data_IF_197738250726
#
_entry.id   IF_197738250726
#
_cell.length_a   1.000
_cell.length_b   1.000
_cell.length_c   1.000
_cell.angle_alpha   90.00
_cell.angle_beta   90.00
_cell.angle_gamma   90.00
#
_symmetry.space_group_name_H-M   'P 1'
#
loop_
_entity.id
_entity.type
_entity.pdbx_description
1 polymer ?
#
# COMPACT_ATOMS: atom_id res chain seq x y z
N UNK A 1 13.28 18.83 7.33
CA UNK A 1 13.26 18.53 5.99
C UNK A 1 11.96 18.33 5.41
N UNK A 2 11.27 19.45 5.01
CA UNK A 2 9.98 18.73 4.56
C UNK A 2 10.05 17.81 3.69
N UNK A 3 9.16 16.58 3.52
CA UNK A 3 8.93 15.59 3.11
C UNK A 3 7.84 15.79 2.18
N UNK A 4 8.16 16.76 1.12
CA UNK A 4 7.12 17.47 -0.20
C UNK A 4 6.55 15.99 -0.89
N UNK A 5 7.03 15.23 -0.90
CA UNK A 5 6.41 14.10 -2.01
C UNK A 5 5.71 13.75 -1.78
N UNK A 6 5.53 12.89 -0.08
CA UNK A 6 4.85 12.53 1.07
C UNK A 6 3.45 12.98 1.47
N UNK A 7 3.63 14.53 1.21
CA UNK A 7 2.08 15.20 0.93
C UNK A 7 1.69 15.83 -0.54
N UNK A 8 2.31 15.37 -1.64
CA UNK A 8 1.86 15.43 -2.67
C UNK A 8 1.17 14.51 -3.42
N UNK A 9 0.22 14.13 -3.57
CA UNK A 9 -0.01 12.57 -4.50
C UNK A 9 -1.07 13.30 -5.81
N UNK A 10 -0.49 12.79 -6.87
CA UNK A 10 -0.47 12.82 -8.25
C UNK A 10 -1.85 11.84 -8.57
N UNK A 11 -2.79 12.95 -8.84
CA UNK A 11 -4.16 12.01 -9.37
C UNK A 11 -4.97 10.96 -8.25
N UNK A 12 -6.06 11.91 -7.90
CA UNK A 12 -7.24 11.20 -7.41
C UNK A 12 -6.69 12.17 -5.39
N UNK A 13 -7.55 11.84 -4.15
CA UNK A 13 -7.25 11.88 -2.85
C UNK A 13 -7.08 10.80 -1.59
N UNK A 14 -7.18 9.72 -2.45
CA UNK A 14 -7.22 8.67 -1.73
C UNK A 14 -6.03 8.20 -0.36
N UNK A 15 -4.90 8.90 -0.90
CA UNK A 15 -3.84 8.62 0.65
C UNK A 15 -3.87 10.46 1.15
N UNK A 16 -4.13 11.24 0.67
CA UNK A 16 -3.72 12.40 1.65
C UNK A 16 -4.56 12.59 3.07
N UNK A 17 -5.66 11.47 2.99
CA UNK A 17 -6.29 11.59 4.36
C UNK A 17 -5.93 11.37 5.88
N UNK A 18 -4.53 10.49 5.24
CA UNK A 18 -4.07 9.83 6.53
C UNK A 18 -2.94 10.49 7.15
N UNK A 19 -2.89 10.32 8.10
CA UNK A 19 -2.23 10.79 9.30
C UNK A 19 -0.83 10.73 9.00
N UNK A 20 -0.18 9.35 8.56
CA UNK A 20 0.67 8.50 8.46
C UNK A 20 0.61 8.11 6.60
N UNK A 21 1.03 8.52 5.32
CA UNK A 21 0.67 7.99 4.62
C UNK A 21 1.17 6.61 4.37
N UNK A 22 0.41 5.90 3.86
CA UNK A 22 0.86 3.89 3.50
C UNK A 22 2.53 3.89 3.08
N UNK A 23 2.39 4.85 1.98
CA UNK A 23 4.00 4.78 1.50
C UNK A 23 5.24 5.59 2.54
N UNK A 24 4.57 6.37 2.67
CA UNK A 24 5.96 6.79 4.24
C UNK A 24 5.98 5.46 5.33
N UNK A 25 5.18 4.69 5.52
CA UNK A 25 4.89 3.72 6.34
C UNK A 25 6.06 2.64 6.00
N UNK A 26 5.14 2.26 5.04
CA UNK A 26 5.72 1.40 4.39
C UNK A 26 7.75 1.29 3.63
N UNK A 27 8.06 2.77 3.68
CA UNK A 27 9.76 3.26 3.25
C UNK A 27 10.40 3.49 4.76
N UNK A 28 10.05 4.26 6.02
CA UNK A 28 10.41 4.14 7.06
C UNK A 28 10.67 2.63 7.67
N UNK A 29 9.63 1.54 7.27
CA UNK A 29 9.99 0.63 8.24
C UNK A 29 10.92 -0.46 7.04
N UNK A 30 10.95 -0.22 5.91
CA UNK A 30 11.46 -1.28 5.10
C UNK A 30 10.84 -2.24 4.38
N UNK A 31 9.73 -2.19 4.65
CA UNK A 31 8.45 -3.38 4.38
C UNK A 31 8.95 -3.49 3.00
N UNK A 32 9.10 -5.33 2.69
CA UNK A 32 9.26 -5.70 1.20
C UNK A 32 8.28 -5.29 0.22
N UNK A 33 8.29 -5.53 -0.54
CA UNK A 33 7.92 -4.82 -2.13
C UNK A 33 6.55 -5.49 -2.10
N UNK A 34 6.42 -6.61 -1.43
CA UNK A 34 4.51 -7.89 -1.78
C UNK A 34 3.83 -6.54 -0.65
N UNK A 35 4.37 -6.84 0.63
CA UNK A 35 3.87 -6.34 1.63
C UNK A 35 3.40 -4.87 1.66
N UNK A 36 4.21 -4.10 1.27
CA UNK A 36 3.78 -3.07 1.18
C UNK A 36 2.52 -2.56 -0.26
N UNK A 37 2.95 -3.00 -1.15
CA UNK A 37 1.39 -3.49 -2.08
C UNK A 37 0.00 -3.22 -1.35
N UNK A 38 0.27 -5.02 -0.30
CA UNK A 38 -0.90 -5.14 0.20
C UNK A 38 -1.71 -4.30 1.20
N UNK A 39 -0.64 -3.74 2.00
CA UNK A 39 -0.95 -2.66 2.42
C UNK A 39 -1.47 -0.83 1.80
N UNK A 40 -0.65 -0.78 1.05
CA UNK A 40 -1.24 0.13 -0.21
C UNK A 40 -2.69 -0.19 -0.37
N UNK A 41 -3.69 -1.42 -1.16
CA UNK A 41 -4.65 -1.63 -1.65
C UNK A 41 -5.87 -1.31 -0.29
N UNK A 42 -4.95 -2.32 0.74
CA UNK A 42 -6.06 -2.18 2.10
C UNK A 42 -6.56 -0.77 2.20
N UNK A 43 -5.36 0.04 2.39
CA UNK A 43 -6.13 1.53 2.96
C UNK A 43 -6.63 1.90 1.48
N UNK A 44 -6.63 1.55 0.47
CA UNK A 44 -6.88 2.28 -0.45
C UNK A 44 -8.47 2.20 -1.19
N UNK A 45 -9.07 0.89 -0.95
CA UNK A 45 -10.41 0.27 -1.45
C UNK A 45 -11.36 1.29 -1.40
N UNK A 46 -11.64 1.82 -0.50
CA UNK A 46 -12.97 2.80 0.39
C UNK A 46 -12.67 4.28 -0.46
N UNK A 47 -11.89 4.44 -1.10
CA UNK A 47 -11.78 5.47 -1.41
C UNK A 47 -11.35 5.63 -3.26
N UNK A 48 -11.06 4.27 -3.67
CA UNK A 48 -10.96 3.87 -5.19
C UNK A 48 -10.88 2.11 -5.32
N UNK A 49 -11.36 2.03 -6.67
CA UNK A 49 -11.18 0.25 -7.11
C UNK A 49 -12.35 -0.56 -5.99
N UNK A 50 -12.44 0.27 -4.80
CA UNK A 50 -13.78 -1.16 -4.29
C UNK A 50 -12.80 -2.33 -3.68
N UNK A 51 -13.47 -3.57 -4.12
CA UNK A 51 -13.07 -4.55 -4.21
C UNK A 51 -12.32 -5.51 -5.06
N UNK A 52 -11.98 -4.52 -6.24
CA UNK A 52 -10.84 -5.03 -6.91
C UNK A 52 -9.32 -4.46 -6.52
N UNK A 53 -9.49 -3.53 -5.33
CA UNK A 53 -7.96 -3.36 -4.43
C UNK A 53 -7.72 -4.38 -3.78
N UNK A 54 -8.92 -4.95 -3.12
CA UNK A 54 -9.00 -5.82 -1.95
C UNK A 54 -8.40 -7.43 -2.67
N UNK A 55 -9.06 -7.60 -3.98
CA UNK A 55 -8.28 -8.57 -5.26
C UNK A 55 -7.08 -8.67 -5.02
N UNK A 56 -6.62 -7.45 -5.55
CA UNK A 56 -5.11 -7.23 -5.98
C UNK A 56 -4.50 -7.50 -4.35
N UNK A 57 -4.34 -6.92 -2.85
CA UNK A 57 -4.22 -6.90 -1.98
C UNK A 57 -4.28 -8.58 -1.47
N UNK A 58 -5.24 -9.44 -1.74
CA UNK A 58 -4.73 -10.74 -1.58
C UNK A 58 -4.07 -11.38 -3.09
N UNK A 59 -4.21 -10.92 -3.75
CA UNK A 59 -2.59 -11.48 -4.84
C UNK A 59 -1.31 -11.22 -4.33
N UNK A 60 -1.10 -9.99 -3.99
CA UNK A 60 0.13 -9.84 -2.73
C UNK A 60 0.29 -10.82 -1.76
N UNK A 61 -0.79 -10.64 -1.14
CA UNK A 61 -0.49 -11.75 0.17
C UNK A 61 -0.12 -13.28 -0.59
N UNK A 62 -0.77 -13.98 -1.66
CA UNK A 62 -0.27 -14.96 -2.56
C UNK A 62 1.36 -14.86 -2.57
N UNK A 63 2.02 -13.78 -3.47
CA UNK A 63 3.17 -13.88 -4.04
C UNK A 63 4.29 -14.09 -2.07
N UNK A 64 3.77 -13.36 -1.08
CA UNK A 64 4.49 -13.59 0.07
C UNK A 64 4.51 -14.89 0.58
N UNK A 65 3.31 -15.90 0.43
CA UNK A 65 2.54 -17.18 0.63
C UNK A 65 4.37 -17.69 -0.10
N UNK A 66 3.56 -17.72 -1.39
CA UNK A 66 5.28 -18.19 -2.32
C UNK A 66 6.18 -18.22 -2.22
N UNK A 67 6.75 -16.90 -1.99
CA UNK A 67 8.00 -16.73 -1.50
C UNK A 67 8.52 -17.09 -0.41
N UNK A 68 8.06 -17.04 0.80
CA UNK A 68 8.43 -16.99 1.89
C UNK A 68 8.03 -18.72 2.22
N UNK A 69 7.10 -19.27 2.38
CA UNK A 69 6.42 -20.51 2.66
C UNK A 69 6.02 -21.64 1.47
N UNK A 70 6.09 -21.49 0.70
CA UNK A 70 6.29 -22.39 -0.51
C UNK A 70 7.27 -23.44 0.40
N UNK A 71 7.44 -24.51 0.56
CA UNK A 71 7.48 -25.87 0.65
C UNK A 71 7.77 -26.84 -0.51
#
# INVERSE_FOLDING_TARGET
MSNKAFFRQVGGSHYKKYKIQPSRFINDNKILFAEGNAIKYICRHQDKDGKQDLEKAIHYIQMIIERDYNQ
#
